data_IF_969235314904
#
_entry.id   IF_969235314904
#
_cell.length_a   1.000
_cell.length_b   1.000
_cell.length_c   1.000
_cell.angle_alpha   90.00
_cell.angle_beta   90.00
_cell.angle_gamma   90.00
#
_symmetry.space_group_name_H-M   'P 1'
#
loop_
_entity.id
_entity.type
_entity.pdbx_description
1 polymer ?
#
# COMPACT_ATOMS: atom_id res chain seq x y z
N UNK A 1 -32.66 11.33 1.84
CA UNK A 1 -32.17 10.24 1.13
C UNK A 1 -31.61 10.58 -0.58
N UNK A 2 -30.33 11.34 -0.59
CA UNK A 2 -29.80 11.19 -1.77
C UNK A 2 -29.74 9.87 -2.81
N UNK A 3 -30.19 9.52 -4.04
CA UNK A 3 -29.86 9.03 -4.79
C UNK A 3 -28.99 9.32 -5.50
N UNK A 4 -27.55 8.41 -5.14
CA UNK A 4 -26.20 8.28 -5.87
C UNK A 4 -26.47 7.84 -7.02
N UNK A 5 -26.75 8.85 -8.05
CA UNK A 5 -26.69 8.33 -9.32
C UNK A 5 -25.25 7.60 -10.04
N UNK A 6 -25.28 6.79 -11.10
CA UNK A 6 -24.45 6.32 -11.70
C UNK A 6 -22.93 7.21 -12.33
N UNK A 7 -23.74 8.50 -12.47
CA UNK A 7 -22.79 9.68 -13.00
C UNK A 7 -22.35 10.61 -12.52
N UNK A 8 -22.79 10.20 -10.74
CA UNK A 8 -22.05 10.79 -9.63
C UNK A 8 -20.79 10.21 -8.93
N UNK A 9 -21.20 8.94 -9.14
CA UNK A 9 -19.64 7.90 -8.90
C UNK A 9 -18.55 7.68 -10.18
N UNK A 10 -18.97 8.32 -11.57
CA UNK A 10 -18.05 8.59 -12.05
C UNK A 10 -17.04 10.28 -11.93
N UNK A 11 -17.86 11.39 -11.70
CA UNK A 11 -17.33 12.12 -11.37
C UNK A 11 -16.09 12.48 -9.92
N UNK A 12 -17.17 11.65 -9.01
CA UNK A 12 -16.00 11.46 -7.52
C UNK A 12 -14.83 10.46 -7.90
N UNK A 13 -14.84 9.68 -8.78
CA UNK A 13 -13.68 8.99 -8.91
C UNK A 13 -12.57 9.83 -10.15
N UNK A 14 -13.39 10.54 -11.00
CA UNK A 14 -12.29 11.38 -11.54
C UNK A 14 -12.00 12.50 -10.76
N UNK A 15 -12.51 13.09 -9.95
CA UNK A 15 -11.42 13.95 -8.94
C UNK A 15 -10.54 13.22 -8.23
N UNK A 16 -10.93 12.11 -7.44
CA UNK A 16 -10.05 11.64 -6.79
C UNK A 16 -8.58 11.65 -7.30
N UNK A 17 -9.18 11.02 -8.85
CA UNK A 17 -7.88 10.80 -9.77
C UNK A 17 -6.99 12.08 -9.89
N UNK A 18 -7.93 13.17 -10.02
CA UNK A 18 -6.80 14.39 -10.33
C UNK A 18 -6.28 14.73 -9.06
N UNK A 19 -7.04 14.59 -7.51
CA UNK A 19 -6.35 14.96 -6.52
C UNK A 19 -4.59 14.06 -6.32
N UNK A 20 -4.74 12.77 -7.03
CA UNK A 20 -3.78 11.92 -6.81
C UNK A 20 -3.21 11.95 -7.88
N UNK A 21 -3.26 12.09 -8.87
CA UNK A 21 -1.90 13.20 -10.06
C UNK A 21 -1.49 14.31 -10.13
N UNK A 22 -1.90 14.93 -8.92
CA UNK A 22 -1.28 16.00 -8.68
C UNK A 22 -0.10 15.88 -7.79
N UNK A 23 0.12 14.89 -6.84
CA UNK A 23 1.13 14.41 -6.06
C UNK A 23 2.84 13.96 -6.70
N UNK A 24 2.02 13.53 -8.25
CA UNK A 24 3.67 13.11 -9.66
C UNK A 24 3.85 11.61 -8.54
N UNK A 25 4.06 11.21 -7.70
CA UNK A 25 4.22 10.18 -7.33
C UNK A 25 3.70 8.83 -6.73
N UNK A 26 2.07 9.06 -6.83
CA UNK A 26 0.88 8.46 -6.46
C UNK A 26 0.16 8.42 -7.55
N UNK A 27 0.30 7.01 -8.01
CA UNK A 27 -0.73 6.83 -9.48
C UNK A 27 -2.15 5.70 -8.42
N UNK A 28 -3.28 6.08 -9.41
CA UNK A 28 -4.46 5.39 -9.33
C UNK A 28 -4.46 4.36 -10.26
N UNK A 29 -4.15 2.98 -9.22
CA UNK A 29 -4.69 1.93 -10.28
C UNK A 29 -6.30 1.50 -10.02
N UNK A 30 -6.75 1.37 -11.55
CA UNK A 30 -8.43 0.56 -11.61
C UNK A 30 -7.70 -1.01 -10.96
N UNK A 31 -8.49 -1.65 -10.17
CA UNK A 31 -8.44 -3.02 -9.75
C UNK A 31 -9.39 -3.77 -10.66
N UNK A 32 -8.88 -4.04 -11.56
CA UNK A 32 -9.76 -5.66 -12.43
C UNK A 32 -9.46 -6.87 -12.61
N UNK A 33 -8.34 -7.24 -11.16
CA UNK A 33 -7.51 -8.24 -11.06
C UNK A 33 -7.96 -9.30 -10.31
N UNK A 34 -8.59 -10.58 -10.46
CA UNK A 34 -9.50 -11.05 -9.78
C UNK A 34 -8.52 -12.26 -9.03
N UNK A 35 -8.78 -12.42 -7.32
CA UNK A 35 -7.70 -13.34 -6.50
C UNK A 35 -7.73 -14.37 -7.05
N UNK A 36 -8.91 -15.37 -7.89
CA UNK A 36 -8.63 -16.44 -8.58
C UNK A 36 -7.80 -16.57 -9.57
N UNK A 37 -7.18 -15.20 -9.88
CA UNK A 37 -5.75 -15.69 -11.64
C UNK A 37 -4.75 -15.82 -10.72
N UNK A 38 -4.48 -15.71 -9.02
CA UNK A 38 -3.75 -16.15 -8.80
C UNK A 38 -3.19 -17.27 -8.56
N UNK A 39 -2.37 -17.88 -8.79
CA UNK A 39 -2.23 -19.47 -8.23
C UNK A 39 -1.53 -19.80 -7.23
N UNK A 40 -1.74 -20.88 -6.90
CA UNK A 40 -1.49 -21.12 -5.11
C UNK A 40 -1.82 -20.37 -4.53
N UNK A 41 -0.96 -20.08 -2.99
CA UNK A 41 -1.33 -18.99 -2.19
C UNK A 41 -2.39 -19.17 -1.27
N UNK A 42 -3.08 -20.52 -1.09
CA UNK A 42 -4.39 -20.57 -0.70
C UNK A 42 -4.29 -19.97 1.39
N UNK A 43 -3.28 -20.33 2.21
CA UNK A 43 -3.31 -19.83 2.91
C UNK A 43 -3.53 -17.78 3.18
N UNK A 44 -2.51 -17.57 1.95
CA UNK A 44 -3.11 -15.73 1.90
C UNK A 44 -4.69 -15.46 1.17
N UNK A 45 -5.49 -16.33 0.60
CA UNK A 45 -6.55 -15.87 0.06
C UNK A 45 -7.34 -16.31 1.21
N UNK A 46 -7.21 -17.06 2.21
CA UNK A 46 -7.93 -17.16 2.83
C UNK A 46 -8.04 -16.39 4.23
N UNK A 47 -6.51 -15.90 4.56
CA UNK A 47 -6.34 -15.13 5.58
C UNK A 47 -6.67 -13.45 5.06
N UNK A 48 -6.89 -13.24 3.55
CA UNK A 48 -7.55 -12.15 3.01
C UNK A 48 -8.94 -12.39 2.90
N UNK A 49 -9.48 -13.36 2.63
CA UNK A 49 -10.88 -13.13 3.00
C UNK A 49 -11.64 -13.08 4.13
N UNK A 50 -11.08 -13.32 5.33
CA UNK A 50 -11.02 -13.30 7.10
C UNK A 50 -11.29 -11.75 7.22
N UNK A 51 -10.57 -10.95 6.55
CA UNK A 51 -10.28 -9.32 7.38
C UNK A 51 -10.88 -8.78 6.28
N UNK A 52 -11.49 -9.07 4.97
CA UNK A 52 -12.04 -8.25 4.32
C UNK A 52 -13.70 -7.26 5.18
N UNK A 53 -13.85 -8.22 5.98
CA UNK A 53 -14.81 -7.07 6.63
C UNK A 53 -13.84 -6.30 7.70
N UNK A 54 -12.61 -6.23 7.96
CA UNK A 54 -11.93 -5.53 8.97
C UNK A 54 -11.88 -4.32 8.72
N UNK A 55 -11.84 -3.82 7.47
CA UNK A 55 -11.80 -2.52 6.77
C UNK A 55 -13.12 -2.00 6.40
N UNK A 56 -14.13 -2.37 7.11
CA UNK A 56 -15.74 -1.76 7.51
C UNK A 56 -16.12 -1.01 8.09
N UNK A 57 -16.90 -0.13 8.23
CA UNK A 57 -17.22 1.15 9.31
C UNK A 57 -17.85 -0.09 10.46
N UNK A 58 -18.72 -0.78 10.21
CA UNK A 58 -18.75 -1.70 11.39
C UNK A 58 -17.47 -2.43 12.03
N UNK A 59 -16.58 -3.08 11.26
CA UNK A 59 -15.45 -3.42 12.32
C UNK A 59 -14.63 -2.23 13.12
N UNK A 60 -14.43 -1.29 12.55
CA UNK A 60 -14.04 -0.29 12.96
C UNK A 60 -14.69 0.16 14.68
N UNK A 61 -16.09 0.74 14.45
CA UNK A 61 -17.04 0.32 15.32
C UNK A 61 -16.80 -0.79 16.88
N UNK A 62 -16.51 -1.74 16.38
CA UNK A 62 -16.45 -3.19 17.33
C UNK A 62 -14.69 -2.87 17.95
N UNK A 63 -14.00 -2.25 17.09
CA UNK A 63 -12.86 -2.16 17.97
C UNK A 63 -11.45 -3.41 17.10
N UNK A 64 -12.01 -4.01 16.22
CA UNK A 64 -11.31 -5.01 15.20
C UNK A 64 -9.73 -4.64 15.21
N UNK A 65 -8.82 -5.80 15.33
CA UNK A 65 -6.92 -5.42 15.21
C UNK A 65 -7.25 -5.09 13.75
N UNK A 66 -7.30 -3.94 13.10
CA UNK A 66 -6.69 -4.28 11.30
C UNK A 66 -5.72 -4.09 11.30
N UNK A 67 -5.14 -5.28 10.36
CA UNK A 67 -3.95 -5.09 9.54
C UNK A 67 -3.31 -3.83 9.00
N UNK A 68 -2.16 -3.56 9.26
CA UNK A 68 -1.84 -2.49 8.75
C UNK A 68 -0.95 -2.76 7.29
N UNK A 69 -0.10 -4.16 7.12
CA UNK A 69 -0.11 -3.70 5.74
C UNK A 69 -0.15 -5.55 5.66
N UNK A 70 0.70 -5.99 4.40
CA UNK A 70 1.34 -7.48 3.93
C UNK A 70 2.52 -6.36 2.99
N UNK A 71 3.62 -7.30 3.64
CA UNK A 71 4.77 -7.93 2.81
C UNK A 71 5.14 -8.83 2.11
N UNK A 72 5.39 -8.60 1.00
CA UNK A 72 5.27 -9.39 -0.03
C UNK A 72 6.81 -9.99 -0.76
N UNK A 73 7.40 -10.83 -0.35
CA UNK A 73 9.13 -11.38 -0.62
C UNK A 73 9.28 -12.80 -1.16
N UNK A 74 9.48 -12.52 -2.69
CA UNK A 74 10.39 -13.59 -3.13
C UNK A 74 10.69 -13.37 -4.54
N UNK A 75 11.19 -14.34 -5.24
CA UNK A 75 11.85 -14.04 -6.51
C UNK A 75 10.89 -13.04 -7.67
N UNK A 76 11.16 -12.64 -8.39
CA UNK A 76 10.99 -11.73 -9.55
C UNK A 76 9.95 -12.72 -10.54
N UNK A 77 8.34 -12.34 -10.87
CA UNK A 77 7.40 -12.77 -11.72
C UNK A 77 7.07 -13.84 -11.02
N UNK A 78 6.83 -14.32 -9.71
CA UNK A 78 5.73 -14.63 -8.89
C UNK A 78 4.93 -13.79 -8.47
N UNK A 79 4.36 -13.34 -9.30
CA UNK A 79 3.07 -12.25 -8.98
C UNK A 79 2.65 -11.64 -8.11
N UNK A 80 3.64 -11.19 -7.11
CA UNK A 80 3.84 -10.46 -6.19
C UNK A 80 2.96 -8.70 -6.30
N UNK A 81 3.31 -8.42 -7.21
CA UNK A 81 2.27 -7.04 -7.90
C UNK A 81 0.72 -7.29 -8.03
N UNK A 82 0.78 -8.30 -8.78
CA UNK A 82 -0.66 -8.89 -9.29
C UNK A 82 -1.34 -8.92 -7.70
N UNK A 83 -0.70 -9.44 -6.77
CA UNK A 83 -1.81 -10.09 -5.70
C UNK A 83 -1.72 -8.51 -4.91
N UNK A 84 -1.22 -7.32 -4.71
CA UNK A 84 -1.90 -6.14 -4.44
C UNK A 84 -3.27 -5.82 -5.58
N UNK A 85 -3.07 -6.20 -6.52
CA UNK A 85 -3.91 -5.64 -7.43
C UNK A 85 -5.42 -6.69 -7.42
N UNK A 86 -5.34 -7.62 -7.30
CA UNK A 86 -6.24 -8.76 -6.88
C UNK A 86 -6.72 -8.05 -5.34
N UNK A 87 -5.94 -7.99 -4.32
CA UNK A 87 -6.42 -7.79 -3.09
C UNK A 87 -7.22 -6.42 -3.06
N UNK A 88 -7.35 -5.54 -3.58
CA UNK A 88 -7.55 -3.98 -3.77
C UNK A 88 -9.36 -4.46 -4.87
N UNK A 89 -9.27 -5.30 -5.93
CA UNK A 89 -10.20 -5.90 -6.32
C UNK A 89 -11.46 -6.30 -5.23
N UNK A 90 -10.62 -7.53 -4.68
CA UNK A 90 -11.58 -8.32 -3.65
C UNK A 90 -12.27 -7.67 -2.67
N UNK A 91 -11.44 -6.26 -2.11
CA UNK A 91 -12.07 -5.86 -1.18
C UNK A 91 -12.80 -4.58 -1.39
N UNK A 92 -12.44 -4.31 -2.60
CA UNK A 92 -13.38 -2.98 -3.44
C UNK A 92 -12.91 -1.83 -2.92
N UNK A 93 -11.32 -1.78 -2.47
CA UNK A 93 -11.21 -0.42 -1.97
C UNK A 93 -9.95 0.13 -2.87
N UNK A 94 -10.05 1.55 -3.31
CA UNK A 94 -9.19 2.22 -4.24
C UNK A 94 -7.44 1.86 -4.31
N UNK A 95 -6.67 1.80 -4.97
CA UNK A 95 -5.23 1.07 -4.97
C UNK A 95 -4.52 2.31 -5.66
N UNK A 96 -3.76 3.16 -4.58
CA UNK A 96 -2.87 4.30 -4.86
C UNK A 96 -1.11 3.04 -5.12
N UNK A 97 -0.47 3.27 -6.38
CA UNK A 97 0.84 3.11 -6.42
C UNK A 97 1.87 4.07 -6.11
N UNK A 98 2.66 3.81 -5.46
CA UNK A 98 3.50 4.35 -4.76
C UNK A 98 5.22 4.52 -5.91
N UNK A 99 5.50 5.40 -6.70
CA UNK A 99 6.55 5.65 -7.04
C UNK A 99 7.75 5.89 -6.52
N UNK A 100 8.44 5.01 -5.80
CA UNK A 100 10.01 4.83 -4.81
C UNK A 100 10.51 5.51 -5.76
N UNK A 101 10.54 5.49 -6.92
CA UNK A 101 12.16 6.28 -7.80
C UNK A 101 11.82 7.62 -7.55
N UNK A 102 10.54 8.27 -7.75
CA UNK A 102 10.49 9.81 -7.54
C UNK A 102 10.48 10.04 -6.02
N UNK A 103 9.51 9.10 -5.08
CA UNK A 103 9.54 9.67 -3.34
C UNK A 103 11.68 9.83 -3.23
N UNK A 104 12.64 9.34 -3.80
CA UNK A 104 13.30 9.21 -3.17
C UNK A 104 14.51 10.28 -4.25
N UNK A 105 13.65 10.48 -5.68
CA UNK A 105 14.73 11.17 -7.07
C UNK A 105 14.81 12.61 -6.98
N UNK A 106 15.22 13.34 -5.82
CA UNK A 106 15.20 14.51 -5.65
C UNK A 106 16.35 15.42 -4.36
N UNK A 107 16.35 16.66 -4.45
CA UNK A 107 17.28 17.06 -3.44
C UNK A 107 16.64 16.98 -2.06
N UNK A 108 17.63 16.91 -1.47
CA UNK A 108 17.28 17.19 0.36
C UNK A 108 16.22 17.87 0.94
N UNK A 109 15.20 17.44 1.46
CA UNK A 109 14.22 18.05 1.58
C UNK A 109 12.81 17.61 0.98
N UNK A 110 12.82 17.60 -0.89
CA UNK A 110 11.79 17.25 -1.45
C UNK A 110 11.31 15.86 -1.03
N UNK A 111 11.67 15.01 -0.95
CA UNK A 111 11.78 13.72 -0.43
C UNK A 111 10.59 13.86 0.65
N UNK A 112 11.19 14.43 1.70
CA UNK A 112 10.16 14.48 3.19
C UNK A 112 8.89 15.30 2.91
N UNK A 113 8.86 16.29 1.52
CA UNK A 113 7.88 17.13 0.93
C UNK A 113 6.82 15.53 0.63
N UNK A 114 7.25 15.02 -0.43
CA UNK A 114 6.38 14.28 -1.07
C UNK A 114 6.24 13.02 0.00
N UNK A 115 6.60 12.38 0.85
CA UNK A 115 6.53 11.60 1.69
C UNK A 115 5.18 12.03 2.21
N UNK A 116 5.43 13.15 3.12
CA UNK A 116 3.92 14.04 3.60
C UNK A 116 2.67 14.05 3.00
N UNK A 117 3.17 14.56 1.86
CA UNK A 117 1.85 14.46 0.71
C UNK A 117 1.22 12.72 0.66
N UNK A 118 2.30 12.47 0.43
CA UNK A 118 1.61 11.08 0.16
C UNK A 118 0.75 10.56 0.84
N UNK A 119 1.32 10.43 2.20
CA UNK A 119 0.83 10.49 3.68
C UNK A 119 -1.12 11.04 3.51
N UNK A 120 -0.69 12.29 3.17
CA UNK A 120 -2.53 12.94 3.25
C UNK A 120 -2.80 12.94 2.69
N UNK A 121 -2.56 12.81 1.56
CA UNK A 121 -3.65 11.80 0.21
C UNK A 121 -3.99 10.50 0.48
N UNK A 122 -3.03 9.67 1.06
CA UNK A 122 -3.63 8.12 1.65
C UNK A 122 -4.21 8.23 2.59
N UNK A 123 -4.30 9.24 3.41
CA UNK A 123 -5.13 9.27 4.71
C UNK A 123 -6.57 9.86 4.13
N UNK A 124 -7.04 10.87 3.42
CA UNK A 124 -7.68 11.67 2.72
C UNK A 124 -8.32 10.42 1.77
N UNK A 125 -8.56 9.63 1.25
CA UNK A 125 -8.63 8.55 0.67
C UNK A 125 -9.39 7.24 1.38
N UNK A 126 -8.65 6.99 2.77
CA UNK A 126 -9.35 5.79 3.64
C UNK A 126 -10.42 6.04 3.30
N UNK A 127 -10.94 4.51 3.55
CA UNK A 127 -10.45 3.18 3.40
C UNK A 127 -9.64 3.01 2.22
N UNK A 128 -8.50 2.90 2.23
CA UNK A 128 -7.77 2.46 0.86
C UNK A 128 -6.75 1.97 0.97
N UNK A 129 -5.53 1.34 -0.39
CA UNK A 129 -4.70 0.55 -0.38
C UNK A 129 -3.58 0.92 -0.58
N UNK A 130 -2.32 0.95 -0.18
CA UNK A 130 -1.24 1.69 -0.08
C UNK A 130 -0.48 0.94 -0.92
N UNK A 131 -0.20 0.70 -2.05
CA UNK A 131 0.68 -0.70 -3.18
C UNK A 131 2.03 0.06 -3.20
N UNK A 132 2.87 -0.33 -2.79
CA UNK A 132 4.96 0.50 -2.86
C UNK A 132 5.03 -1.02 -3.60
N UNK A 133 5.74 -1.07 -4.84
CA UNK A 133 6.19 -2.17 -5.35
C UNK A 133 8.07 -1.88 -5.07
N UNK A 134 8.40 -3.13 -4.98
CA UNK A 134 10.28 -3.08 -4.95
C UNK A 134 10.83 -2.50 -3.75
N UNK A 135 10.08 -2.40 -2.87
CA UNK A 135 10.75 -1.63 -1.50
C UNK A 135 11.96 -1.89 -1.16
N UNK A 136 12.47 -3.07 -1.15
CA UNK A 136 14.30 -3.43 -1.62
C UNK A 136 14.77 -2.61 -2.39
N UNK A 137 14.32 -2.39 -3.76
CA UNK A 137 15.40 -0.57 -3.72
C UNK A 137 15.03 0.71 -3.45
N UNK A 138 14.56 0.38 -3.02
CA UNK A 138 14.35 1.77 -1.80
C UNK A 138 15.65 1.71 -0.82
N UNK A 139 15.65 0.54 -0.05
CA UNK A 139 16.84 0.26 0.78
C UNK A 139 18.63 -0.02 -0.03
N UNK A 140 18.14 0.02 -1.12
CA UNK A 140 19.88 -0.46 -2.10
C UNK A 140 20.38 0.94 -2.39
N UNK A 141 19.61 1.93 -2.81
CA UNK A 141 19.43 3.49 -2.82
C UNK A 141 20.37 3.75 -2.14
N UNK A 142 20.21 3.69 -0.59
CA UNK A 142 20.69 4.19 0.89
C UNK A 142 22.12 3.78 1.11
N UNK A 143 22.56 2.36 0.53
CA UNK A 143 23.97 1.92 0.44
C UNK A 143 25.12 3.00 -0.15
N UNK A 144 24.75 2.74 -1.51
CA UNK A 144 24.95 3.47 -2.80
C UNK A 144 25.86 4.80 -3.24
N UNK A 145 25.10 6.03 -2.30
CA UNK A 145 25.27 7.58 -2.45
C UNK A 145 25.24 8.31 -1.33
N UNK A 146 26.72 8.96 -1.15
CA UNK A 146 26.78 10.09 -0.05
C UNK A 146 25.13 10.57 0.56
N UNK A 147 23.96 10.39 0.41
CA UNK A 147 22.93 10.75 0.91
C UNK A 147 22.62 10.03 1.95
N UNK A 148 22.99 8.80 2.23
CA UNK A 148 22.41 8.19 3.58
C UNK A 148 21.79 8.79 4.80
N UNK A 149 21.73 9.74 4.72
CA UNK A 149 20.90 10.26 6.31
C UNK A 149 19.92 10.78 5.51
N UNK A 150 19.52 11.28 4.31
CA UNK A 150 18.13 11.70 4.08
C UNK A 150 17.02 10.71 3.67
N UNK A 151 17.78 9.74 3.22
CA UNK A 151 16.43 8.28 2.47
C UNK A 151 16.35 7.52 3.90
N UNK A 152 17.30 7.81 5.30
CA UNK A 152 16.73 7.00 6.15
C UNK A 152 15.85 7.79 6.89
N UNK A 153 16.19 9.29 7.08
CA UNK A 153 14.99 9.88 7.53
C UNK A 153 13.58 9.93 6.81
N UNK A 154 13.57 9.87 5.94
CA UNK A 154 11.89 9.45 5.29
C UNK A 154 11.56 8.33 5.21
N UNK A 155 12.80 7.21 5.66
CA UNK A 155 12.03 5.52 5.71
C UNK A 155 11.73 5.24 6.87
N UNK A 156 12.56 6.13 7.79
CA UNK A 156 12.09 6.48 9.64
C UNK A 156 10.92 7.01 9.66
N UNK A 157 10.31 7.83 9.17
CA UNK A 157 9.13 8.84 9.13
C UNK A 157 7.81 7.73 8.34
N UNK A 158 8.04 6.96 7.59
CA UNK A 158 7.24 5.93 6.83
C UNK A 158 7.01 5.32 7.54
N UNK A 159 8.08 4.08 8.24
CA UNK A 159 7.63 3.17 9.46
C UNK A 159 6.66 3.66 10.31
N UNK A 160 7.47 5.23 10.92
CA UNK A 160 6.63 5.99 12.30
C UNK A 160 5.05 5.48 11.98
N UNK A 161 5.09 6.25 10.69
CA UNK A 161 3.55 6.99 10.16
C UNK A 161 2.60 4.96 10.28
N UNK A 162 3.55 4.68 9.65
CA UNK A 162 2.92 3.18 9.24
C UNK A 162 2.71 2.28 10.64
N UNK A 163 3.49 2.57 11.72
CA UNK A 163 3.29 2.42 13.37
C UNK A 163 1.91 3.12 14.25
N UNK A 164 1.73 4.11 13.62
CA UNK A 164 1.41 4.88 14.02
C UNK A 164 -0.59 5.67 13.88
N UNK A 165 -0.65 5.52 12.72
CA UNK A 165 -1.77 5.42 11.97
C UNK A 165 -2.79 5.16 12.43
N UNK A 166 -3.38 5.68 12.53
CA UNK A 166 -5.25 5.05 12.81
C UNK A 166 -6.20 5.02 11.42
N UNK A 167 -6.05 6.20 10.41
CA UNK A 167 -6.52 6.06 9.40
C UNK A 167 -6.49 4.54 8.73
N UNK A 168 -7.47 3.76 7.85
CA UNK A 168 -7.83 2.54 7.51
C UNK A 168 -6.74 2.25 5.97
N UNK A 169 -5.86 2.85 5.99
CA UNK A 169 -5.03 2.41 4.79
C UNK A 169 -4.22 1.54 5.11
N UNK A 170 -4.08 0.34 3.77
CA UNK A 170 -3.50 -0.86 4.19
C UNK A 170 -2.63 -0.78 2.98
N UNK A 171 -1.18 -1.53 3.32
CA UNK A 171 0.07 -0.64 2.87
C UNK A 171 0.50 -2.60 2.06
N UNK A 172 0.62 -2.59 0.94
CA UNK A 172 0.68 -3.63 0.06
C UNK A 172 2.42 -3.46 -0.39
N UNK A 173 3.20 -3.90 0.31
CA UNK A 173 4.77 -3.78 -0.04
C UNK A 173 4.98 -5.10 -0.43
N UNK A 174 6.10 -4.62 -1.61
CA UNK A 174 7.02 -5.45 -2.52
C UNK A 174 8.17 -5.45 -2.20
N UNK A 175 9.24 -6.83 -2.06
CA UNK A 175 10.23 -7.07 -2.04
C UNK A 175 10.93 -8.10 -2.92
N UNK A 176 11.87 -8.06 -3.79
CA UNK A 176 12.02 -9.13 -4.52
C UNK A 176 13.88 -9.60 -3.33
N UNK A 177 13.82 -11.02 -3.32
CA UNK A 177 15.09 -11.82 -2.88
C UNK A 177 14.83 -12.99 -3.84
N UNK A 178 15.88 -13.45 -3.65
CA UNK A 178 17.03 -14.76 -3.94
C UNK A 178 15.97 -16.25 -3.54
N UNK A 179 15.21 -16.21 -2.68
CA UNK A 179 14.53 -17.18 -2.29
C UNK A 179 13.76 -18.26 -3.06
N UNK A 180 13.78 -19.32 -3.62
CA UNK A 180 12.59 -19.93 -3.97
C UNK A 180 11.59 -20.09 -3.72
N UNK A 181 11.01 -18.84 -2.66
CA UNK A 181 9.18 -19.31 -2.24
C UNK A 181 9.44 -17.84 -2.03
N UNK A 182 7.68 -17.56 -2.32
CA UNK A 182 7.20 -16.28 -1.88
C UNK A 182 6.43 -16.42 -0.28
N UNK A 183 7.09 -15.40 0.59
CA UNK A 183 7.10 -15.43 2.12
C UNK A 183 5.66 -14.31 2.00
N UNK A 184 4.66 -14.44 3.24
CA UNK A 184 4.08 -13.41 3.29
C UNK A 184 4.24 -13.10 4.61
N UNK A 185 4.51 -11.38 4.90
CA UNK A 185 4.62 -10.75 6.29
C UNK A 185 3.29 -9.90 6.26
N UNK A 186 2.80 -9.97 7.17
CA UNK A 186 1.60 -9.29 7.83
C UNK A 186 2.12 -8.03 8.86
N UNK A 187 1.51 -7.26 8.46
CA UNK A 187 2.30 -5.59 9.92
C UNK A 187 1.27 -5.71 10.57
N UNK A 188 1.23 -5.54 11.81
CA UNK A 188 0.09 -5.65 12.98
C UNK A 188 1.06 -3.61 13.30
N UNK A 189 0.04 -3.08 14.76
CA UNK A 189 0.34 -2.18 15.37
C UNK A 189 1.79 -2.23 16.20
N UNK A 190 2.53 -1.38 16.47
CA UNK A 190 3.64 -2.06 17.10
C UNK A 190 4.72 -2.27 16.05
N UNK A 191 4.81 -2.45 14.99
CA UNK A 191 5.67 -2.96 14.20
C UNK A 191 5.89 -5.04 14.21
N UNK A 192 4.68 -5.26 14.90
CA UNK A 192 5.06 -6.67 14.97
C UNK A 192 4.14 -7.13 13.48
N UNK A 193 5.23 -8.54 13.12
CA UNK A 193 5.63 -9.14 12.09
C UNK A 193 4.86 -10.41 12.38
N UNK A 194 4.29 -10.93 11.42
CA UNK A 194 3.51 -12.31 11.64
C UNK A 194 3.57 -12.99 10.22
N UNK A 195 4.44 -13.82 9.99
CA UNK A 195 4.35 -15.14 8.92
C UNK A 195 3.80 -16.15 8.53
N UNK A 196 2.84 -16.24 7.40
CA UNK A 196 2.27 -17.14 7.35
C UNK A 196 2.96 -17.82 6.04
#
# INVERSE_FOLDING_TARGET
>A
YKTIDKNSISILLSEKKQIISQTEILEYWSANEKITNIGGVENLKEWLKKRKTSFGIQASNYGLPTPRGLLLVGIQGTGKSLTAKAIATEWQLPLLKLDVGKLFGGIVGESESRLRQMIEVSETLAPCILWIDEIDKAFSINESNGDSGTSNRVLATFISWLSEKTKPVFVVATANNVFNSIFFYCIYKNNRISRF
#
